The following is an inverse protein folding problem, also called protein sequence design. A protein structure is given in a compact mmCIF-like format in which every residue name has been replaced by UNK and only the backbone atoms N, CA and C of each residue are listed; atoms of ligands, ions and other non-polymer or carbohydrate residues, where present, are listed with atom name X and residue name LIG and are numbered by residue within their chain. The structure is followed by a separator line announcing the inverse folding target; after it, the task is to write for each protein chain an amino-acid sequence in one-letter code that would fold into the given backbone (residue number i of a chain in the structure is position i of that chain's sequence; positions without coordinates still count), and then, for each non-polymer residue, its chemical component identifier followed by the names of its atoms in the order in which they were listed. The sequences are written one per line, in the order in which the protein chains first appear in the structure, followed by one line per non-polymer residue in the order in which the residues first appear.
data_IF_780589937441
#
_entry.id   IF_780589937441
#
_cell.length_a   1.000
_cell.length_b   1.000
_cell.length_c   1.000
_cell.angle_alpha   90.00
_cell.angle_beta   90.00
_cell.angle_gamma   90.00
#
_symmetry.space_group_name_H-M   'P 1'
#
loop_
_entity.id
_entity.type
_entity.pdbx_description
1 polymer ?
#
# COMPACT_ATOMS: atom_id res chain seq x y z
N UNK A 1 19.87 50.84 -5.79
CA UNK A 1 18.57 50.28 -5.88
C UNK A 1 19.62 48.31 -6.36
N UNK A 2 18.01 47.25 -5.94
CA UNK A 2 18.56 46.05 -5.90
C UNK A 2 18.00 46.09 -7.20
N UNK A 3 18.44 45.18 -7.97
CA UNK A 3 18.47 44.58 -9.81
C UNK A 3 16.85 44.08 -9.41
N UNK A 4 15.91 44.50 -10.32
CA UNK A 4 14.95 43.54 -10.57
C UNK A 4 15.35 42.65 -10.96
N UNK A 5 16.26 42.07 -11.43
CA UNK A 5 16.68 40.56 -11.49
C UNK A 5 17.20 39.71 -10.58
N UNK A 6 17.31 40.08 -9.11
CA UNK A 6 17.97 39.69 -8.18
C UNK A 6 16.40 39.41 -6.99
N UNK A 7 15.43 40.21 -7.18
CA UNK A 7 14.10 39.49 -7.06
C UNK A 7 13.66 38.84 -7.69
N UNK A 8 13.44 38.52 -9.02
CA UNK A 8 13.00 37.72 -9.28
C UNK A 8 13.70 35.82 -9.10
N UNK A 9 15.06 36.27 -9.24
CA UNK A 9 16.00 35.44 -8.91
C UNK A 9 15.39 34.39 -7.40
N UNK A 10 15.40 35.17 -6.71
CA UNK A 10 14.74 34.64 -5.26
C UNK A 10 13.66 34.43 -4.71
N UNK A 11 12.57 35.04 -5.88
CA UNK A 11 11.61 34.35 -5.81
C UNK A 11 11.30 33.29 -6.74
N UNK A 12 12.34 32.67 -7.86
CA UNK A 12 12.01 31.62 -8.29
C UNK A 12 12.68 30.19 -7.74
N UNK A 13 13.75 30.73 -6.77
CA UNK A 13 15.10 30.16 -5.77
C UNK A 13 13.32 29.43 -5.24
N UNK A 14 12.66 30.08 -4.48
CA UNK A 14 12.03 30.23 -3.11
C UNK A 14 10.69 28.86 -3.56
N UNK A 15 10.03 29.71 -5.01
CA UNK A 15 9.27 28.28 -5.84
C UNK A 15 9.85 27.11 -5.66
N UNK A 16 11.13 27.08 -6.67
CA UNK A 16 11.95 25.49 -6.40
C UNK A 16 11.90 25.00 -5.16
N UNK A 17 12.68 25.95 -4.41
CA UNK A 17 12.55 25.24 -3.32
C UNK A 17 11.55 24.35 -2.33
N UNK A 18 10.50 25.14 -2.88
CA UNK A 18 8.81 24.82 -1.69
C UNK A 18 8.59 23.56 -3.02
N UNK A 19 8.83 23.59 -4.84
CA UNK A 19 8.27 22.24 -5.31
C UNK A 19 9.02 20.93 -4.63
N UNK A 20 10.64 21.46 -4.54
CA UNK A 20 11.35 20.13 -3.42
C UNK A 20 11.03 19.74 -2.38
N UNK A 21 10.35 20.59 -1.60
CA UNK A 21 9.57 19.95 -0.50
C UNK A 21 8.79 19.33 -0.82
N UNK A 22 7.73 19.88 -1.12
CA UNK A 22 6.83 19.25 -1.28
C UNK A 22 6.67 17.58 -1.79
N UNK A 23 7.72 17.22 -2.97
CA UNK A 23 8.11 16.32 -3.34
C UNK A 23 8.77 15.37 -2.53
N UNK A 24 9.52 15.90 -1.37
CA UNK A 24 10.22 14.82 -0.09
C UNK A 24 9.19 14.84 0.78
N UNK A 25 7.81 15.85 0.88
CA UNK A 25 6.97 14.93 1.87
C UNK A 25 6.40 14.18 1.25
N UNK A 26 5.73 14.09 -0.03
CA UNK A 26 5.09 13.03 -0.94
C UNK A 26 6.00 11.76 -1.10
N UNK A 27 6.83 11.62 -1.12
CA UNK A 27 8.24 10.71 -0.95
C UNK A 27 7.91 9.66 0.90
N UNK A 28 8.52 10.81 1.52
CA UNK A 28 8.26 10.14 2.62
C UNK A 28 6.98 9.65 2.40
N UNK A 29 5.73 10.43 2.52
CA UNK A 29 4.08 10.11 3.25
C UNK A 29 4.02 8.77 2.20
N UNK A 30 4.45 8.90 0.67
CA UNK A 30 3.94 7.38 0.63
C UNK A 30 4.92 6.23 0.75
N UNK A 31 5.89 6.26 0.98
CA UNK A 31 6.97 5.40 1.60
C UNK A 31 6.28 4.70 2.87
N UNK A 32 5.88 5.67 3.71
CA UNK A 32 5.64 4.61 4.83
C UNK A 32 4.18 4.31 4.88
N UNK A 33 3.10 5.35 4.11
CA UNK A 33 2.22 4.33 3.81
C UNK A 33 2.17 3.14 3.22
N UNK A 34 2.83 3.11 1.63
CA UNK A 34 2.94 1.65 1.19
C UNK A 34 3.79 0.38 1.74
N UNK A 35 4.48 1.05 2.59
CA UNK A 35 5.21 -0.41 3.77
C UNK A 35 3.79 -0.88 4.12
N UNK A 36 3.16 0.32 5.38
CA UNK A 36 2.29 -0.47 6.23
C UNK A 36 1.19 -0.93 5.54
N UNK A 37 0.69 -0.78 3.96
CA UNK A 37 0.01 -1.16 3.18
C UNK A 37 0.39 -3.06 2.80
N UNK A 38 1.71 -2.58 2.23
CA UNK A 38 2.53 -4.07 1.54
C UNK A 38 2.55 -4.81 2.97
N UNK A 39 2.51 -4.57 4.12
CA UNK A 39 2.74 -5.65 5.38
C UNK A 39 1.58 -5.86 5.99
N UNK A 40 0.19 -5.20 5.40
CA UNK A 40 -1.09 -5.81 5.75
C UNK A 40 -1.50 -7.05 5.83
N UNK A 41 -0.82 -8.20 6.85
CA UNK A 41 -1.52 -9.36 6.40
C UNK A 41 -3.50 -9.53 6.54
N UNK A 42 -3.78 -10.70 6.12
CA UNK A 42 -5.19 -11.32 6.02
C UNK A 42 -5.47 -11.78 7.35
N UNK A 43 -6.29 -11.38 8.71
CA UNK A 43 -6.81 -11.66 9.51
C UNK A 43 -5.08 -11.21 10.48
N UNK A 44 -5.20 -11.83 11.37
CA UNK A 44 -4.57 -11.73 12.69
C UNK A 44 -2.71 -11.81 12.47
N UNK A 45 -2.66 -12.97 11.63
CA UNK A 45 -1.33 -13.49 11.64
C UNK A 45 -0.88 -13.50 10.33
N UNK A 46 0.41 -13.25 10.20
CA UNK A 46 1.12 -13.68 8.52
C UNK A 46 0.94 -15.31 8.18
N UNK A 47 0.50 -15.37 6.81
CA UNK A 47 0.50 -16.78 6.35
C UNK A 47 1.76 -17.64 6.96
N UNK A 48 2.68 -16.60 7.29
CA UNK A 48 3.91 -17.78 7.80
C UNK A 48 4.44 -18.19 8.95
N UNK A 49 3.15 -17.40 10.19
CA UNK A 49 2.93 -17.42 11.26
C UNK A 49 1.93 -18.23 11.50
N UNK A 50 1.04 -18.12 10.72
CA UNK A 50 0.31 -19.27 10.42
C UNK A 50 0.68 -20.88 10.38
N UNK A 51 1.57 -20.98 9.28
CA UNK A 51 1.42 -22.52 8.91
C UNK A 51 2.79 -22.87 10.09
N UNK A 52 3.30 -21.58 10.44
CA UNK A 52 4.29 -22.75 11.71
C UNK A 52 3.68 -22.92 12.62
N UNK A 53 2.66 -22.03 13.44
CA UNK A 53 1.60 -22.50 14.67
C UNK A 53 0.75 -23.66 14.01
N UNK A 54 -0.02 -24.24 12.87
CA UNK A 54 -0.80 -24.99 12.93
C UNK A 54 0.38 -26.32 12.54
N UNK A 55 1.40 -26.02 11.66
CA UNK A 55 2.67 -27.36 11.55
C UNK A 55 3.33 -27.57 13.01
N UNK A 56 3.08 -27.06 14.08
CA UNK A 56 3.68 -27.38 15.33
C UNK A 56 2.41 -28.28 15.99
N UNK A 57 1.30 -27.90 15.50
CA UNK A 57 0.18 -28.63 16.23
C UNK A 57 -0.01 -29.41 15.63
N UNK A 58 0.32 -29.86 14.05
CA UNK A 58 0.21 -30.95 13.38
C UNK A 58 0.86 -32.48 13.73
N UNK A 59 0.18 -33.59 13.54
CA UNK A 59 0.27 -34.53 12.97
C UNK A 59 0.17 -36.22 11.91
N UNK A 60 0.53 -36.81 11.84
CA UNK A 60 0.37 -37.43 10.86
C UNK A 60 -1.82 -37.95 10.89
N UNK A 61 -2.04 -38.04 12.12
CA UNK A 61 -3.22 -38.79 12.44
C UNK A 61 -3.94 -37.64 12.60
N UNK A 62 -3.56 -36.27 12.98
CA UNK A 62 -4.66 -35.15 13.37
C UNK A 62 -4.15 -34.26 13.66
N UNK A 63 -5.03 -33.07 13.62
CA UNK A 63 -4.53 -31.28 13.59
C UNK A 63 -5.50 -31.44 15.33
N UNK A 64 -4.96 -30.41 16.17
CA UNK A 64 -5.21 -30.26 17.23
C UNK A 64 -6.65 -29.46 17.40
N UNK A 65 -7.44 -29.57 18.21
CA UNK A 65 -8.77 -28.91 18.22
C UNK A 65 -8.47 -27.42 18.08
N UNK A 66 -7.67 -27.04 19.14
CA UNK A 66 -7.39 -25.46 19.16
C UNK A 66 -7.01 -24.71 17.56
N UNK A 67 -5.85 -25.18 17.20
CA UNK A 67 -5.86 -25.53 15.82
C UNK A 67 -6.31 -25.22 14.71
N UNK A 68 -7.54 -26.38 14.40
CA UNK A 68 -8.75 -26.04 13.86
C UNK A 68 -9.62 -25.63 14.02
N UNK A 69 -10.10 -24.72 15.44
CA UNK A 69 -10.96 -23.30 15.64
C UNK A 69 -9.93 -22.39 15.27
N UNK A 70 -8.96 -22.09 15.35
CA UNK A 70 -7.61 -20.76 14.96
C UNK A 70 -8.39 -20.75 13.34
N UNK A 71 -8.27 -22.03 12.10
CA UNK A 71 -7.74 -22.01 11.12
C UNK A 71 -9.21 -21.71 10.19
N UNK A 72 -10.37 -22.08 11.44
CA UNK A 72 -12.27 -21.70 11.13
C UNK A 72 -12.47 -20.58 11.38
N UNK A 73 -12.00 -19.20 12.54
CA UNK A 73 -12.01 -18.10 12.88
C UNK A 73 -11.20 -17.19 11.62
N UNK A 74 -10.38 -18.29 11.25
CA UNK A 74 -9.85 -17.40 10.06
C UNK A 74 -10.53 -17.39 8.51
N UNK A 75 -11.14 -18.49 8.26
CA UNK A 75 -11.92 -18.86 7.10
C UNK A 75 -10.50 -19.88 6.35
N UNK A 76 -9.71 -20.57 6.90
CA UNK A 76 -8.13 -20.91 6.07
C UNK A 76 -8.84 -22.44 6.07
N UNK A 77 -8.66 -23.11 5.07
CA UNK A 77 -8.60 -24.50 5.10
C UNK A 77 -7.44 -24.91 5.08
N UNK A 78 -7.04 -26.21 5.89
CA UNK A 78 -5.57 -27.18 5.51
C UNK A 78 -5.86 -28.34 5.00
N UNK A 79 -4.69 -28.99 4.50
CA UNK A 79 -4.92 -30.47 4.17
C UNK A 79 -3.16 -30.88 4.24
N UNK A 80 -3.21 -31.60 5.10
CA UNK A 80 -2.45 -32.48 5.40
C UNK A 80 -1.57 -33.99 4.09
N UNK A 81 -0.66 -33.66 3.76
CA UNK A 81 -0.06 -34.67 2.47
C UNK A 81 0.95 -35.55 3.18
N UNK A 82 1.12 -36.64 2.66
CA UNK A 82 1.81 -37.55 2.88
C UNK A 82 2.81 -37.63 1.70
N UNK A 83 4.17 -38.15 2.25
CA UNK A 83 5.25 -38.15 0.71
C UNK A 83 4.78 -38.32 -0.17
N UNK A 84 3.68 -39.17 -0.39
CA UNK A 84 3.10 -39.53 -1.62
C UNK A 84 1.90 -39.07 -2.14
N UNK A 85 1.64 -37.88 -2.23
CA UNK A 85 0.69 -36.45 -2.28
C UNK A 85 -0.45 -37.12 -2.04
N UNK A 86 -0.74 -38.32 -0.59
CA UNK A 86 -1.89 -38.27 -0.47
C UNK A 86 -2.47 -37.92 1.07
N UNK A 87 -3.50 -37.30 0.92
CA UNK A 87 -4.17 -36.81 1.92
C UNK A 87 -4.32 -37.55 2.96
N UNK A 88 -3.71 -37.01 4.34
CA UNK A 88 -3.91 -37.58 5.71
C UNK A 88 -4.95 -37.28 6.26
N UNK A 89 -5.27 -36.10 6.10
CA UNK A 89 -6.19 -35.13 6.99
C UNK A 89 -6.65 -33.79 6.55
N UNK A 90 -7.71 -33.38 6.40
CA UNK A 90 -7.89 -32.09 5.89
C UNK A 90 -9.27 -31.66 6.32
N UNK A 91 -8.99 -30.38 7.04
CA UNK A 91 -10.16 -29.04 7.85
C UNK A 91 -10.98 -28.10 6.77
N UNK A 92 -11.77 -28.66 6.39
CA UNK A 92 -12.72 -27.40 6.04
C UNK A 92 -12.33 -27.10 4.40
N UNK A 93 -11.91 -28.45 4.02
CA UNK A 93 -11.40 -28.54 2.12
C UNK A 93 -12.65 -28.52 1.79
N UNK A 94 -12.79 -27.02 0.42
CA UNK A 94 -13.39 -26.77 -0.46
C UNK A 94 -13.93 -28.47 -1.40
N UNK A 95 -15.49 -28.59 -1.74
CA UNK A 95 -15.28 -29.33 -2.84
C UNK A 95 -14.57 -29.33 -4.24
N UNK A 96 -14.10 -28.32 -4.72
CA UNK A 96 -13.45 -28.34 -5.83
C UNK A 96 -11.88 -28.65 -5.63
N UNK A 97 -11.00 -28.62 -4.74
CA UNK A 97 -10.00 -28.77 -4.16
C UNK A 97 -9.38 -30.33 -3.95
N UNK A 98 -8.99 -30.58 -4.58
CA UNK A 98 -8.49 -32.16 -5.10
C UNK A 98 -8.06 -32.55 -3.44
N UNK A 99 -8.00 -34.43 -3.05
CA UNK A 99 -7.03 -34.75 -2.13
C UNK A 99 -5.92 -35.67 -2.42
N UNK A 100 -5.41 -35.36 -4.03
CA UNK A 100 -4.58 -36.43 -4.15
C UNK A 100 -3.40 -35.31 -5.15
N UNK A 101 -2.60 -35.61 -4.65
CA UNK A 101 -1.39 -34.55 -5.67
C UNK A 101 -0.34 -35.66 -6.22
N UNK A 102 0.12 -35.00 -7.80
CA UNK A 102 1.35 -35.65 -7.70
C UNK A 102 2.44 -34.89 -7.73
N UNK A 103 4.10 -34.94 -7.45
CA UNK A 103 5.20 -34.18 -7.35
C UNK A 103 5.41 -32.78 -8.13
N UNK A 104 4.44 -33.14 -9.59
CA UNK A 104 4.49 -32.32 -10.73
C UNK A 104 3.21 -30.90 -9.95
N UNK A 105 2.08 -31.29 -9.22
CA UNK A 105 1.05 -30.34 -8.70
C UNK A 105 1.88 -29.50 -7.82
N UNK A 106 2.30 -30.84 -6.81
CA UNK A 106 3.18 -29.95 -5.46
C UNK A 106 4.33 -28.82 -5.84
N UNK A 107 4.65 -29.01 -6.68
CA UNK A 107 5.75 -27.81 -7.47
C UNK A 107 5.31 -26.59 -8.17
N UNK A 108 3.90 -27.03 -9.27
CA UNK A 108 3.02 -25.74 -8.89
C UNK A 108 1.98 -25.27 -8.43
N UNK A 109 1.50 -25.69 -7.35
CA UNK A 109 0.81 -24.60 -6.55
C UNK A 109 1.60 -24.60 -5.01
N UNK A 110 2.82 -24.88 -4.97
CA UNK A 110 3.74 -24.23 -3.95
C UNK A 110 4.15 -22.87 -4.22
N UNK A 111 4.26 -22.58 -5.33
CA UNK A 111 4.50 -21.21 -5.79
C UNK A 111 3.01 -20.30 -6.05
N UNK A 112 1.94 -21.12 -5.73
CA UNK A 112 0.61 -19.66 -6.08
C UNK A 112 -0.14 -20.66 -5.59
N UNK A 113 -1.32 -21.32 -6.46
CA UNK A 113 -2.64 -21.34 -6.11
C UNK A 113 -2.87 -22.55 -6.07
N UNK A 114 -4.10 -23.36 -5.60
CA UNK A 114 -4.80 -24.16 -5.99
C UNK A 114 -5.96 -24.30 -6.41
N UNK A 115 -6.45 -24.47 -7.96
CA UNK A 115 -7.87 -23.88 -7.98
C UNK A 115 -7.56 -22.15 -8.41
N UNK A 116 -8.84 -21.53 -7.62
CA UNK A 116 -8.31 -20.03 -6.84
C UNK A 116 -8.23 -19.36 -5.63
N UNK A 117 -7.51 -20.66 -4.85
CA UNK A 117 -7.37 -20.21 -3.26
C UNK A 117 -5.38 -20.00 -3.73
N UNK A 118 -5.09 -18.78 -2.77
CA UNK A 118 -3.79 -18.78 -2.56
C UNK A 118 -3.02 -19.82 -0.91
N UNK A 119 -2.26 -20.33 -2.19
CA UNK A 119 -2.20 -21.34 -0.87
C UNK A 119 -0.41 -21.12 -0.15
N UNK A 120 -0.32 -21.30 0.95
CA UNK A 120 1.02 -21.43 1.49
C UNK A 120 1.15 -22.87 1.74
N UNK A 121 2.64 -23.44 1.94
CA UNK A 121 3.06 -25.08 2.31
C UNK A 121 3.77 -24.57 3.13
N UNK A 122 4.08 -25.97 4.17
CA UNK A 122 5.03 -25.74 4.68
C UNK A 122 5.94 -27.24 4.70
N UNK A 123 6.98 -27.83 4.97
CA UNK A 123 8.03 -28.96 4.81
C UNK A 123 7.17 -29.71 6.60
N UNK A 124 7.00 -30.50 6.62
CA UNK A 124 7.05 -31.25 7.87
C UNK A 124 7.68 -32.90 7.37
N UNK A 125 8.58 -32.78 8.97
CA UNK A 125 9.16 -34.39 8.73
C UNK A 125 8.55 -35.41 8.16
N UNK A 126 7.17 -35.57 8.10
CA UNK A 126 6.41 -36.56 7.84
C UNK A 126 5.72 -36.53 6.63
N UNK A 127 5.66 -35.10 6.02
CA UNK A 127 4.83 -34.79 4.78
C UNK A 127 4.57 -33.48 5.01
N UNK A 128 3.74 -32.98 3.91
CA UNK A 128 3.84 -31.33 3.53
C UNK A 128 2.24 -30.71 4.17
N UNK A 129 2.30 -29.77 4.76
CA UNK A 129 1.18 -28.90 5.17
C UNK A 129 0.75 -27.89 3.98
N UNK A 130 -0.71 -27.71 3.57
CA UNK A 130 -1.21 -26.71 2.81
C UNK A 130 -2.22 -25.95 3.42
N UNK A 131 -1.84 -24.73 3.32
CA UNK A 131 -2.89 -23.71 3.89
C UNK A 131 -3.61 -22.86 2.87
N UNK A 132 -4.82 -23.25 2.80
CA UNK A 132 -5.45 -22.61 1.59
C UNK A 132 -6.21 -21.16 2.52
N UNK A 133 -6.49 -20.40 1.58
CA UNK A 133 -7.03 -18.56 2.17
C UNK A 133 -7.74 -18.69 1.29
N UNK A 134 -8.67 -17.78 1.73
CA UNK A 134 -9.81 -17.23 0.53
C UNK A 134 -9.56 -16.48 -0.73
N UNK A 135 -10.25 -16.97 -2.01
CA UNK A 135 -9.82 -16.50 -3.05
C UNK A 135 -9.58 -14.77 -2.79
N UNK A 136 -10.52 -13.77 -2.24
CA UNK A 136 -10.35 -12.67 -1.97
C UNK A 136 -9.19 -11.98 -0.93
N UNK A 137 -8.38 -13.15 -0.32
CA UNK A 137 -7.58 -12.36 0.63
C UNK A 137 -6.26 -11.93 0.30
N UNK A 138 -5.36 -13.16 -1.01
CA UNK A 138 -4.20 -12.59 -1.03
C UNK A 138 -3.90 -12.70 -2.96
N UNK A 139 -3.15 -11.66 -3.19
CA UNK A 139 -2.95 -12.45 -4.54
C UNK A 139 -1.07 -12.48 -4.78
N UNK A 140 -0.98 -13.49 -5.41
CA UNK A 140 0.19 -13.79 -5.55
C UNK A 140 1.09 -13.55 -6.98
N UNK A 141 1.98 -12.60 -6.74
CA UNK A 141 2.64 -11.79 -8.06
C UNK A 141 4.28 -12.50 -8.30
N UNK A 142 4.44 -13.52 -8.98
CA UNK A 142 5.86 -14.25 -9.26
C UNK A 142 6.28 -14.90 -7.51
N UNK A 143 6.60 -14.51 -7.35
CA UNK A 143 7.26 -14.62 -5.76
C UNK A 143 6.92 -14.10 -4.25
N UNK A 144 5.95 -12.85 -4.73
CA UNK A 144 5.77 -12.02 -3.49
C UNK A 144 4.04 -12.27 -3.13
N UNK A 145 3.20 -12.02 -2.24
CA UNK A 145 2.09 -12.16 -2.13
C UNK A 145 1.67 -10.62 -1.50
N UNK A 146 0.18 -10.14 -2.14
CA UNK A 146 -0.18 -9.00 -1.44
C UNK A 146 -1.37 -9.27 -1.28
N UNK A 147 -2.15 -8.23 0.42
CA UNK A 147 -3.41 -8.66 0.66
C UNK A 147 -3.97 -8.00 -0.41
N UNK A 148 -5.41 -8.65 -0.51
CA UNK A 148 -6.19 -7.45 -1.82
C UNK A 148 -6.68 -5.91 -1.34
N UNK A 149 -6.75 -6.78 0.10
CA UNK A 149 -7.54 -5.01 0.55
C UNK A 149 -6.70 -4.19 0.88
N UNK A 150 -5.57 -4.16 0.85
CA UNK A 150 -4.02 -3.48 0.80
C UNK A 150 -4.14 -2.79 -0.62
N UNK A 151 -4.46 -3.64 -1.94
CA UNK A 151 -4.38 -3.17 -3.17
C UNK A 151 -5.21 -2.28 -3.53
N UNK A 152 -6.59 -2.86 -2.74
CA UNK A 152 -7.78 -1.43 -3.17
C UNK A 152 -7.82 -0.45 -2.54
N UNK A 153 -6.82 -0.47 -1.45
CA UNK A 153 -7.16 0.98 -0.47
C UNK A 153 -5.73 2.04 -1.67
N UNK A 154 -4.81 1.76 -2.79
CA UNK A 154 -3.76 2.03 -2.82
C UNK A 154 -4.46 3.09 -3.90
N UNK A 155 -5.36 2.79 -4.94
CA UNK A 155 -5.91 3.97 -5.78
C UNK A 155 -6.37 5.07 -4.78
N UNK A 156 -7.16 5.32 -3.16
CA UNK A 156 -7.78 6.19 -2.59
C UNK A 156 -6.92 6.74 -1.89
N UNK A 157 -5.57 6.34 -1.61
CA UNK A 157 -4.24 6.69 -0.78
C UNK A 157 -3.71 7.69 -1.75
N UNK A 158 -3.84 7.00 -3.66
CA UNK A 158 -3.00 7.87 -4.39
C UNK A 158 -4.06 9.23 -4.69
N UNK A 159 -5.54 9.02 -4.41
CA UNK A 159 -6.09 10.59 -5.00
C UNK A 159 -6.39 11.19 -3.57
N UNK A 160 -6.17 10.73 -2.46
CA UNK A 160 -5.56 11.74 -1.10
C UNK A 160 -3.96 12.68 -0.84
N UNK A 161 -3.36 11.73 -1.93
CA UNK A 161 -1.86 12.60 -2.18
C UNK A 161 -2.06 13.57 -3.28
N UNK A 162 -2.90 13.10 -4.11
CA UNK A 162 -3.23 14.44 -5.39
C UNK A 162 -3.93 15.53 -4.90
N UNK A 163 -5.04 15.20 -3.59
CA UNK A 163 -5.77 15.81 -2.98
C UNK A 163 -4.56 16.94 -1.95
N UNK A 164 -3.61 16.47 -1.31
CA UNK A 164 -3.02 17.59 -0.39
C UNK A 164 -2.06 18.09 -1.54
N UNK A 165 -1.34 17.74 -2.43
CA UNK A 165 -0.91 18.07 -3.74
C UNK A 165 -1.32 19.92 -3.98
N UNK A 166 -2.55 19.64 -4.29
CA UNK A 166 -3.76 20.79 -4.67
C UNK A 166 -3.66 21.54 -3.59
N UNK A 167 -4.16 20.94 -1.74
CA UNK A 167 -4.42 22.21 -1.16
C UNK A 167 -2.71 22.93 -0.85
N UNK A 168 -1.24 22.55 -1.00
CA UNK A 168 -0.34 22.73 -1.08
C UNK A 168 0.21 23.95 -1.91
N UNK A 169 -0.62 23.37 -3.29
CA UNK A 169 -0.50 24.61 -4.49
C UNK A 169 -1.34 26.03 -4.39
N UNK A 170 -2.84 25.64 -4.23
CA UNK A 170 -3.45 26.95 -4.06
C UNK A 170 -2.83 27.57 -2.79
N UNK A 171 -2.39 27.05 -1.50
CA UNK A 171 -2.08 27.60 -0.86
C UNK A 171 -0.81 28.76 -0.87
N UNK A 172 -0.24 28.17 -1.82
CA UNK A 172 1.45 28.33 -2.18
C UNK A 172 1.39 30.04 -3.21
N UNK A 173 0.13 29.61 -4.11
CA UNK A 173 -0.66 30.70 -5.50
C UNK A 173 -1.32 31.59 -4.00
N UNK A 174 -2.26 31.46 -3.18
CA UNK A 174 -2.80 32.24 -2.59
C UNK A 174 -1.90 33.52 -1.74
N UNK A 175 -0.45 32.66 -0.93
CA UNK A 175 -0.05 33.38 -0.44
C UNK A 175 0.96 34.14 -1.10
N UNK A 176 1.20 33.61 -1.90
CA UNK A 176 2.27 34.40 -3.10
C UNK A 176 1.36 35.77 -3.49
N UNK A 177 -0.01 35.29 -4.11
CA UNK A 177 -0.34 36.25 -4.77
C UNK A 177 -0.80 37.65 -3.32
N UNK A 178 -0.89 37.34 -2.00
CA UNK A 178 -1.24 38.65 -1.73
C UNK A 178 -0.20 39.24 -1.21
N UNK A 179 1.42 38.57 -1.22
CA UNK A 179 2.55 39.18 -0.84
C UNK A 179 2.72 39.81 -1.97
N UNK A 180 2.31 39.80 -3.44
CA UNK A 180 2.71 40.82 -4.80
C UNK A 180 2.20 41.59 -4.40
N UNK A 181 0.85 41.99 -4.32
CA UNK A 181 -0.32 42.64 -4.17
C UNK A 181 0.45 43.58 -2.76
N UNK A 182 0.66 43.13 -1.73
CA UNK A 182 0.94 43.96 -0.83
C UNK A 182 1.89 44.83 -1.06
N UNK A 183 3.32 44.16 -1.63
CA UNK A 183 4.57 44.69 -2.58
C UNK A 183 4.26 46.21 -3.22
N UNK A 184 3.03 45.30 -3.98
CA UNK A 184 2.87 46.65 -5.25
C UNK A 184 1.94 47.50 -4.97
N UNK A 185 1.12 47.50 -4.20
CA UNK A 185 0.19 48.45 -3.91
C UNK A 185 0.90 49.93 -3.74
N UNK A 186 1.79 50.05 -2.90
CA UNK A 186 2.18 51.44 -2.79
C UNK A 186 3.25 52.19 -3.89
N UNK A 187 3.44 51.10 -4.88
CA UNK A 187 4.02 51.99 -5.88
C UNK A 187 3.10 51.71 -7.35
N UNK A 188 1.91 51.61 -6.91
CA UNK A 188 0.97 51.83 -8.10
C UNK A 188 0.07 52.84 -7.58
N UNK A 189 -0.20 53.25 -6.35
CA UNK A 189 -0.96 54.12 -5.77
C UNK A 189 0.40 55.70 -5.99
N UNK A 190 1.61 55.83 -6.07
CA UNK A 190 2.66 56.47 -5.90
C UNK A 190 2.53 57.23 -7.69
N UNK A 191 2.22 56.20 -8.81
CA UNK A 191 2.20 56.06 -9.63
C UNK A 191 1.03 57.13 -9.97
N UNK A 192 -0.40 56.40 -9.52
CA UNK A 192 -1.34 57.32 -9.97
C UNK A 192 -1.81 58.53 -9.09
N UNK A 193 -1.18 59.01 -8.24
CA UNK A 193 -0.89 60.51 -7.58
C UNK A 193 0.18 61.30 -8.63
N UNK A 194 0.83 60.74 -9.01
CA UNK A 194 1.80 61.48 -10.15
C UNK A 194 1.43 61.89 -11.55
N UNK A 195 0.52 60.74 -11.92
CA UNK A 195 -0.86 61.36 -13.12
C UNK A 195 -1.75 61.50 -13.00
N UNK A 196 -2.03 62.03 -11.67
CA UNK A 196 -3.41 62.82 -11.46
C UNK A 196 -3.20 64.46 -12.06
N UNK A 197 -4.40 64.98 -12.85
CA UNK A 197 -3.89 66.29 -13.59
C UNK A 197 -4.40 66.97 -12.38
N UNK A 198 -3.12 68.08 -12.39
CA UNK A 198 -2.77 69.35 -11.32
C UNK A 198 -4.05 69.85 -11.33
N UNK A 199 -4.82 70.53 -10.33
CA UNK A 199 -5.81 71.29 -10.10
C UNK A 199 -5.32 72.67 -10.18
N UNK A 200 -4.55 73.40 -11.52
CA UNK A 200 -3.59 74.07 -11.70
C UNK A 200 -4.30 74.88 -13.04
N UNK A 201 -4.68 73.73 -14.16
CA UNK A 201 -4.93 73.69 -15.25
C UNK A 201 -6.65 73.68 -15.75
N UNK A 202 -7.39 74.88 -14.80
CA UNK A 202 -8.34 74.85 -15.39
C UNK A 202 -8.83 76.74 -14.71
#
# INVERSE_FOLDING_TARGET
MKSFGSYISKYLVSFVAFILILLFLNAVVFGLTFQKIVTEDYGDLSPHSMLEMTATAATPEQLSDEAVQMLRQNHIWAIYLNTDGQCYWSVDLPDNVPKNYTIQDVALFSKGYIEDYPVFVWNTDDGLLVLGYPTDSYTKLTSNYYSIAALQRLPIFVLGMLGLDLLCLFSAYYFSKRRIIHNTEPIVSACLLYTSPSPRDS
#
